data_IF_304372439518
#
_entry.id   IF_304372439518
#
_cell.length_a   1.000
_cell.length_b   1.000
_cell.length_c   1.000
_cell.angle_alpha   90.00
_cell.angle_beta   90.00
_cell.angle_gamma   90.00
#
_symmetry.space_group_name_H-M   'P 1'
#
loop_
_entity.id
_entity.type
_entity.pdbx_description
1 polymer ?
#
# COMPACT_ATOMS: atom_id res chain seq x y z
N UNK A 1 10.17 -17.92 34.70
CA UNK A 1 9.58 -18.75 33.02
C UNK A 1 11.00 -18.66 32.18
N UNK A 2 11.89 -19.79 32.16
CA UNK A 2 12.71 -19.66 30.58
C UNK A 2 11.54 -19.15 29.37
N UNK A 3 11.61 -17.74 28.73
CA UNK A 3 11.39 -17.57 27.61
C UNK A 3 12.57 -18.37 26.31
N UNK A 4 11.39 -19.09 25.81
CA UNK A 4 11.94 -20.19 24.65
C UNK A 4 11.99 -19.34 23.57
N UNK A 5 13.24 -19.67 22.86
CA UNK A 5 13.43 -19.13 21.62
C UNK A 5 13.22 -20.13 20.48
N UNK A 6 12.67 -20.18 19.40
CA UNK A 6 12.57 -20.83 18.07
C UNK A 6 12.96 -19.65 17.18
N UNK A 7 13.54 -20.54 16.40
CA UNK A 7 14.45 -20.09 14.71
C UNK A 7 13.57 -20.28 13.82
N UNK A 8 13.52 -19.32 13.03
CA UNK A 8 12.54 -19.01 11.71
C UNK A 8 13.78 -19.05 10.53
N UNK A 9 14.07 -19.75 10.03
CA UNK A 9 14.34 -19.82 8.29
C UNK A 9 13.89 -19.41 7.32
N UNK A 10 14.13 -18.05 6.89
CA UNK A 10 13.46 -17.25 5.62
C UNK A 10 14.01 -17.03 4.59
N UNK A 11 13.80 -16.68 3.29
CA UNK A 11 14.47 -16.18 2.20
C UNK A 11 15.33 -17.33 1.20
N UNK A 12 15.46 -16.72 0.61
CA UNK A 12 16.71 -17.37 -0.72
C UNK A 12 17.97 -17.58 0.07
N UNK A 13 18.37 -16.49 0.88
CA UNK A 13 19.50 -16.42 1.73
C UNK A 13 19.36 -17.20 2.79
N UNK A 14 18.36 -17.91 3.57
CA UNK A 14 18.24 -18.59 3.90
C UNK A 14 18.43 -18.00 5.75
N UNK A 15 18.20 -16.59 5.68
CA UNK A 15 18.40 -16.02 7.35
C UNK A 15 17.74 -16.36 7.96
N UNK A 16 18.13 -15.94 9.41
CA UNK A 16 17.90 -16.92 10.41
C UNK A 16 17.25 -15.82 11.57
N UNK A 17 15.85 -15.84 11.75
CA UNK A 17 15.59 -14.43 12.88
C UNK A 17 14.95 -15.64 14.11
N UNK A 18 15.44 -15.11 14.90
CA UNK A 18 14.99 -15.98 16.33
C UNK A 18 13.55 -15.27 17.17
N UNK A 19 12.94 -15.67 17.27
CA UNK A 19 11.76 -15.13 18.13
C UNK A 19 11.24 -16.15 19.00
N UNK A 20 10.84 -15.22 20.07
CA UNK A 20 10.33 -15.88 21.59
C UNK A 20 9.12 -16.97 21.18
N UNK A 21 9.37 -18.13 21.63
CA UNK A 21 7.92 -18.97 21.77
C UNK A 21 6.54 -18.37 22.03
N UNK A 22 6.45 -17.61 22.77
CA UNK A 22 5.24 -17.16 22.94
C UNK A 22 4.70 -16.13 22.04
N UNK A 23 5.55 -15.53 21.04
CA UNK A 23 5.30 -15.16 20.15
C UNK A 23 5.16 -15.67 18.70
N UNK A 24 5.76 -17.21 18.64
CA UNK A 24 5.69 -17.89 17.47
C UNK A 24 4.05 -18.25 17.05
N UNK A 25 3.53 -18.29 17.81
CA UNK A 25 1.98 -18.85 17.44
C UNK A 25 1.13 -17.54 16.81
N UNK A 26 1.35 -16.34 17.15
CA UNK A 26 1.13 -15.32 16.49
C UNK A 26 1.19 -15.17 14.75
N UNK A 27 2.14 -15.62 14.38
CA UNK A 27 2.40 -15.96 13.02
C UNK A 27 1.26 -16.73 12.59
N UNK A 28 0.32 -16.69 11.11
CA UNK A 28 0.26 -17.79 10.41
C UNK A 28 0.62 -18.85 9.78
N UNK A 29 0.30 -19.67 10.09
CA UNK A 29 0.77 -20.90 9.85
C UNK A 29 1.14 -20.95 8.22
N UNK A 30 0.87 -20.39 7.64
CA UNK A 30 1.19 -20.60 5.98
C UNK A 30 2.43 -19.69 5.91
N UNK A 31 2.66 -18.74 6.75
CA UNK A 31 3.79 -18.31 6.66
C UNK A 31 5.43 -19.08 6.40
N UNK A 32 5.42 -20.11 7.19
CA UNK A 32 6.32 -21.34 7.13
C UNK A 32 6.26 -22.58 5.89
N UNK A 33 5.23 -22.30 5.50
CA UNK A 33 4.84 -23.17 4.06
C UNK A 33 5.63 -22.84 3.17
N UNK A 34 6.85 -23.73 2.13
CA UNK A 34 7.07 -23.41 1.03
C UNK A 34 5.86 -23.00 -0.09
N UNK A 35 5.77 -22.30 -1.41
CA UNK A 35 6.92 -21.80 -1.46
C UNK A 35 7.36 -20.38 -0.69
N UNK A 36 6.21 -19.80 0.30
CA UNK A 36 6.29 -17.98 0.58
C UNK A 36 7.57 -18.38 1.77
N UNK A 37 7.84 -19.47 2.49
CA UNK A 37 8.70 -19.27 3.38
C UNK A 37 10.09 -19.13 2.68
N UNK A 38 10.57 -19.33 1.45
CA UNK A 38 11.65 -19.65 1.00
C UNK A 38 11.43 -18.35 -0.06
N UNK A 39 10.60 -18.02 -0.50
CA UNK A 39 10.90 -16.82 -1.53
C UNK A 39 10.37 -15.51 -0.82
N UNK A 40 10.08 -15.31 0.58
CA UNK A 40 9.79 -13.94 1.04
C UNK A 40 10.95 -13.35 1.51
N UNK A 41 11.01 -12.19 1.07
CA UNK A 41 12.05 -11.09 1.28
C UNK A 41 12.03 -11.02 2.32
N UNK A 42 13.38 -11.11 2.93
CA UNK A 42 13.67 -10.68 4.55
C UNK A 42 13.64 -9.62 5.35
N UNK A 43 13.63 -8.46 4.47
CA UNK A 43 12.87 -7.41 5.25
C UNK A 43 11.41 -7.04 5.36
N UNK A 44 10.78 -8.06 4.70
CA UNK A 44 9.47 -8.28 4.47
C UNK A 44 8.93 -8.91 5.99
N UNK A 45 10.17 -9.97 5.87
CA UNK A 45 9.79 -10.62 6.95
C UNK A 45 10.24 -10.52 8.74
N UNK A 46 11.00 -9.36 8.34
CA UNK A 46 11.82 -8.32 9.90
C UNK A 46 10.37 -7.58 10.17
N UNK A 47 9.99 -7.33 9.16
CA UNK A 47 8.81 -6.62 9.52
C UNK A 47 7.13 -7.33 9.95
N UNK A 48 7.10 -8.11 9.87
CA UNK A 48 6.22 -9.45 10.67
C UNK A 48 6.58 -9.73 11.76
N UNK A 49 7.80 -9.91 11.98
CA UNK A 49 8.28 -9.22 13.65
C UNK A 49 7.70 -8.45 13.94
N UNK A 50 8.39 -7.08 13.62
CA UNK A 50 8.09 -6.18 14.53
C UNK A 50 6.73 -6.32 14.89
N UNK A 51 5.47 -6.60 13.76
CA UNK A 51 4.50 -6.27 14.00
C UNK A 51 3.81 -7.63 14.90
N UNK A 52 4.24 -8.61 15.16
CA UNK A 52 4.23 -9.28 16.22
C UNK A 52 4.51 -8.77 17.46
N UNK A 53 5.72 -8.25 17.53
CA UNK A 53 6.33 -7.92 18.97
C UNK A 53 5.51 -6.38 19.41
N UNK A 54 5.10 -5.87 18.28
CA UNK A 54 4.71 -4.44 18.91
C UNK A 54 3.25 -3.94 18.45
N UNK A 55 2.38 -4.98 17.56
CA UNK A 55 1.29 -4.60 17.35
C UNK A 55 1.22 -3.28 15.65
N UNK A 56 2.44 -3.23 14.98
CA UNK A 56 2.92 -2.22 13.65
C UNK A 56 3.89 -2.71 13.38
N UNK A 57 4.45 -2.33 12.46
CA UNK A 57 5.88 -2.11 11.59
C UNK A 57 6.20 -1.01 11.34
N UNK A 58 7.86 -1.11 10.46
CA UNK A 58 8.29 0.40 10.43
C UNK A 58 8.35 0.52 8.98
N UNK A 59 8.11 2.16 8.35
CA UNK A 59 8.32 1.85 6.62
C UNK A 59 9.88 2.94 6.37
N UNK A 60 10.72 2.22 5.51
CA UNK A 60 11.34 3.12 4.97
C UNK A 60 11.38 4.68 5.21
N UNK A 61 12.13 5.68 5.87
CA UNK A 61 11.98 6.70 5.82
C UNK A 61 12.36 7.56 4.19
N UNK A 62 11.41 8.67 3.53
CA UNK A 62 11.28 9.46 2.03
C UNK A 62 12.64 10.12 1.94
N UNK A 63 12.72 9.56 0.79
CA UNK A 63 14.33 9.62 -0.01
C UNK A 63 14.34 11.11 -0.49
N UNK A 64 14.90 11.96 -0.05
CA UNK A 64 15.44 13.55 -1.00
C UNK A 64 16.07 13.51 -2.40
N UNK A 65 15.16 13.86 -3.20
CA UNK A 65 15.45 13.84 -4.47
C UNK A 65 15.90 14.82 -5.00
N UNK A 66 16.53 16.08 -4.71
CA UNK A 66 16.94 16.92 -4.71
C UNK A 66 16.10 17.87 -5.85
N UNK A 67 14.40 17.52 -6.07
CA UNK A 67 14.05 18.29 -6.92
C UNK A 67 13.67 19.78 -6.80
N UNK A 68 14.02 20.94 -7.37
CA UNK A 68 14.49 22.34 -7.08
C UNK A 68 13.28 23.03 -8.12
N UNK A 69 12.27 23.22 -7.67
CA UNK A 69 10.91 24.46 -7.82
C UNK A 69 10.06 23.78 -8.60
N UNK A 70 8.91 23.94 -7.67
CA UNK A 70 7.43 24.06 -8.66
C UNK A 70 7.40 24.58 -9.78
N UNK A 71 6.99 23.80 -10.59
CA UNK A 71 6.77 24.25 -11.41
C UNK A 71 5.17 24.67 -11.36
N UNK A 72 4.60 26.12 -11.75
CA UNK A 72 3.26 26.40 -11.68
C UNK A 72 2.54 26.36 -13.10
N UNK A 73 1.87 25.03 -13.35
CA UNK A 73 0.82 24.75 -14.64
C UNK A 73 -0.11 25.35 -14.32
N UNK A 74 -0.39 26.16 -15.34
CA UNK A 74 -1.46 26.35 -16.58
C UNK A 74 -2.58 26.10 -16.18
N UNK A 75 -3.90 26.17 -16.08
CA UNK A 75 -4.72 25.16 -16.51
C UNK A 75 -5.93 25.46 -17.87
N UNK A 76 -5.55 24.16 -18.39
CA UNK A 76 -6.78 24.40 -19.62
C UNK A 76 -7.47 22.98 -19.37
N UNK A 77 -8.91 22.78 -19.26
CA UNK A 77 -10.02 21.71 -19.03
C UNK A 77 -9.74 20.92 -17.68
N UNK A 78 -10.63 21.63 -16.66
CA UNK A 78 -9.39 21.31 -15.19
C UNK A 78 -10.77 19.45 -15.15
N UNK A 79 -9.98 18.62 -14.74
CA UNK A 79 -11.06 17.56 -13.94
C UNK A 79 -11.13 18.17 -12.66
N UNK A 80 -12.09 17.96 -12.57
CA UNK A 80 -12.98 17.82 -11.29
C UNK A 80 -13.67 16.56 -10.86
N UNK A 81 -12.56 16.27 -9.83
CA UNK A 81 -12.69 15.08 -8.69
C UNK A 81 -13.91 14.94 -7.77
N UNK A 82 -14.31 15.79 -7.42
CA UNK A 82 -15.78 16.28 -6.70
C UNK A 82 -16.74 15.46 -7.88
N UNK A 83 -16.81 15.23 -8.74
CA UNK A 83 -17.87 14.73 -9.47
C UNK A 83 -17.75 13.20 -9.19
N UNK A 84 -16.98 12.77 -8.49
CA UNK A 84 -16.82 11.18 -8.21
C UNK A 84 -17.45 10.87 -6.75
N UNK A 85 -18.44 10.79 -6.45
CA UNK A 85 -19.08 10.91 -5.07
C UNK A 85 -18.61 9.97 -4.12
N UNK A 86 -18.57 8.65 -5.15
CA UNK A 86 -18.49 7.32 -5.16
C UNK A 86 -16.69 6.93 -4.62
N UNK A 87 -16.00 7.94 -4.81
CA UNK A 87 -14.66 7.95 -4.80
C UNK A 87 -14.17 7.78 -3.19
N UNK A 88 -13.52 6.76 -2.66
CA UNK A 88 -12.67 6.67 -1.15
C UNK A 88 -12.23 8.50 -0.74
N UNK A 89 -11.73 9.19 -1.53
CA UNK A 89 -11.11 10.48 -1.00
C UNK A 89 -11.52 11.60 -1.73
N UNK A 90 -13.48 11.74 -2.07
CA UNK A 90 -14.30 12.17 -2.03
C UNK A 90 -14.61 12.75 -0.44
N UNK A 91 -14.46 14.26 -0.09
CA UNK A 91 -14.99 14.65 1.28
C UNK A 91 -15.87 14.23 1.74
N UNK A 92 -17.02 13.66 1.44
CA UNK A 92 -17.95 13.26 2.16
C UNK A 92 -17.86 11.54 2.50
N UNK A 93 -17.05 11.19 1.87
CA UNK A 93 -16.71 9.20 1.69
C UNK A 93 -15.67 9.20 2.08
N UNK A 94 -14.75 10.28 2.02
CA UNK A 94 -13.20 9.80 3.37
C UNK A 94 -13.41 9.62 4.73
N UNK A 95 -14.12 10.22 5.31
CA UNK A 95 -14.03 9.99 6.61
C UNK A 95 -15.31 8.54 7.40
N UNK A 96 -15.63 8.17 6.51
CA UNK A 96 -17.01 6.84 6.66
C UNK A 96 -15.61 6.13 6.36
N UNK A 97 -14.97 5.93 5.50
CA UNK A 97 -14.01 4.94 5.05
C UNK A 97 -13.00 4.96 5.95
N UNK A 98 -12.42 5.78 6.60
CA UNK A 98 -11.14 5.79 7.60
C UNK A 98 -12.13 5.43 8.65
N UNK A 99 -13.51 5.71 9.24
CA UNK A 99 -13.80 5.05 10.33
C UNK A 99 -14.00 3.70 9.73
N UNK A 100 -14.79 3.34 9.20
CA UNK A 100 -15.22 1.51 9.48
C UNK A 100 -13.67 0.97 9.43
N UNK A 101 -12.40 1.11 8.53
CA UNK A 101 -11.12 0.80 8.54
C UNK A 101 -10.84 0.79 9.77
N UNK A 102 -10.36 1.90 10.25
CA UNK A 102 -10.09 2.18 11.83
C UNK A 102 -10.61 1.15 13.19
N UNK A 103 -11.84 0.82 12.65
CA UNK A 103 -13.25 -0.21 13.61
C UNK A 103 -12.72 -1.15 13.26
N UNK A 104 -12.38 -1.93 11.87
CA UNK A 104 -12.23 -3.25 11.42
C UNK A 104 -10.69 -3.31 12.06
N UNK A 105 -9.57 -2.71 12.12
CA UNK A 105 -8.44 -2.57 12.24
C UNK A 105 -8.57 -2.71 13.79
N UNK A 106 -9.14 -1.81 14.84
CA UNK A 106 -9.40 -1.92 16.36
C UNK A 106 -9.90 -3.26 16.92
N UNK A 107 -10.70 -3.58 15.83
CA UNK A 107 -11.00 -5.44 16.29
C UNK A 107 -9.89 -6.01 16.47
N UNK A 108 -9.38 -6.75 15.33
CA UNK A 108 -8.26 -7.46 14.91
C UNK A 108 -7.04 -6.90 15.53
N UNK A 109 -6.34 -5.75 16.14
CA UNK A 109 -5.58 -5.71 16.58
C UNK A 109 -5.64 -4.53 17.60
N UNK A 110 -6.03 -5.15 18.91
CA UNK A 110 -6.40 -4.32 19.84
C UNK A 110 -4.96 -3.39 20.23
N UNK A 111 -3.84 -3.81 19.66
CA UNK A 111 -2.70 -3.31 20.65
C UNK A 111 -2.29 -1.84 19.40
N UNK A 112 -3.37 -1.90 18.22
CA UNK A 112 -2.85 -0.53 17.33
C UNK A 112 -2.95 0.46 17.71
N UNK A 113 -2.19 1.99 18.03
CA UNK A 113 -2.20 3.16 17.69
C UNK A 113 -2.15 4.03 16.70
N UNK A 114 -3.34 4.68 17.01
CA UNK A 114 -3.34 5.66 15.95
C UNK A 114 -2.05 6.88 15.70
N UNK A 115 -1.16 6.60 14.76
CA UNK A 115 0.41 7.78 14.80
C UNK A 115 0.01 8.67 14.13
N UNK A 116 0.17 9.72 13.93
CA UNK A 116 0.10 10.95 13.40
C UNK A 116 0.04 11.00 12.02
N UNK A 117 -0.75 11.16 11.38
CA UNK A 117 -0.50 11.18 9.66
C UNK A 117 0.49 12.31 9.56
N UNK A 118 1.52 12.05 9.50
CA UNK A 118 2.95 12.81 8.85
C UNK A 118 2.47 13.17 7.71
N UNK A 119 2.54 14.91 7.55
CA UNK A 119 2.19 15.41 6.26
C UNK A 119 3.40 15.11 4.81
N UNK A 120 3.07 15.24 3.95
CA UNK A 120 4.36 14.84 2.97
C UNK A 120 4.91 16.22 2.22
N UNK A 121 6.18 16.12 2.68
CA UNK A 121 6.95 17.19 1.38
C UNK A 121 7.18 16.59 -0.37
N UNK A 122 6.82 17.63 -1.20
CA UNK A 122 7.14 17.12 -2.74
C UNK A 122 8.35 17.10 -2.65
N UNK A 123 9.87 17.27 -2.10
CA UNK A 123 11.03 17.24 -1.96
C UNK A 123 11.19 15.90 -1.87
N UNK A 124 10.81 15.31 -1.41
CA UNK A 124 10.68 13.72 -1.42
C UNK A 124 10.09 12.78 -1.72
N UNK A 125 10.86 11.16 -1.90
CA UNK A 125 10.04 10.22 -2.57
C UNK A 125 9.18 9.58 -1.43
N UNK A 126 8.33 9.18 -1.82
CA UNK A 126 7.13 8.18 -0.97
C UNK A 126 6.90 6.66 -1.48
N UNK A 127 7.76 6.43 -2.48
CA UNK A 127 7.88 5.56 -3.53
C UNK A 127 7.65 4.28 -2.68
N UNK A 128 9.34 4.14 -1.93
CA UNK A 128 9.52 3.09 -1.05
C UNK A 128 8.50 2.74 0.12
N UNK A 129 7.68 3.88 0.58
CA UNK A 129 6.89 3.90 1.38
C UNK A 129 5.67 3.25 1.26
N UNK A 130 4.95 3.64 -0.04
CA UNK A 130 3.80 3.20 -0.27
C UNK A 130 4.04 1.65 -1.03
N UNK A 131 5.35 1.07 -1.47
CA UNK A 131 5.24 -0.22 -1.88
C UNK A 131 5.82 -0.85 -0.57
N UNK A 132 6.31 -0.39 0.25
CA UNK A 132 6.55 -1.08 1.57
C UNK A 132 4.88 -1.77 2.50
N UNK A 133 4.20 -0.54 2.27
CA UNK A 133 2.61 -1.20 2.69
C UNK A 133 1.96 -1.77 1.80
N UNK A 134 2.38 -1.71 0.29
CA UNK A 134 1.55 -2.23 -0.75
C UNK A 134 1.80 -4.12 -0.56
N UNK A 135 3.51 -4.12 -0.37
CA UNK A 135 4.17 -5.73 -0.08
C UNK A 135 3.75 -6.24 1.03
N UNK A 136 3.14 -5.19 2.08
CA UNK A 136 3.09 -5.85 3.65
C UNK A 136 1.51 -6.62 3.52
N UNK A 137 0.53 -5.46 2.59
CA UNK A 137 -0.64 -6.04 1.88
C UNK A 137 -0.79 -7.42 1.55
N UNK A 138 0.06 -7.23 0.16
CA UNK A 138 0.14 -8.74 -0.70
C UNK A 138 0.71 -9.96 0.18
N UNK A 139 1.76 -9.57 1.03
CA UNK A 139 2.08 -10.63 1.92
C UNK A 139 0.65 -11.08 3.06
N UNK A 140 0.18 -10.45 3.79
CA UNK A 140 -0.43 -10.89 4.61
C UNK A 140 -2.23 -11.11 3.95
N UNK A 141 -1.83 -10.73 3.14
CA UNK A 141 -3.46 -11.26 2.25
C UNK A 141 -3.15 -12.39 1.55
N UNK A 142 -1.67 -13.39 1.36
CA UNK A 142 -1.13 -14.49 0.46
C UNK A 142 -1.51 -15.68 2.07
N UNK A 143 -1.18 -15.11 3.21
CA UNK A 143 -0.83 -15.79 4.45
C UNK A 143 -2.24 -15.70 5.10
N UNK A 144 -3.17 -15.01 4.77
CA UNK A 144 -4.87 -15.19 5.32
C UNK A 144 -4.23 -13.94 6.77
N UNK A 145 -3.15 -12.73 6.90
CA UNK A 145 -3.23 -12.57 7.94
C UNK A 145 -3.73 -10.85 8.04
N UNK A 146 -5.38 -11.53 8.19
CA UNK A 146 -6.28 -10.15 8.18
C UNK A 146 -6.09 -9.02 9.18
N UNK A 147 -5.06 -9.19 10.19
CA UNK A 147 -4.75 -8.24 11.00
C UNK A 147 -3.80 -6.78 10.09
N UNK A 148 -2.64 -7.35 9.31
CA UNK A 148 -1.69 -7.19 9.09
C UNK A 148 -1.89 -6.49 7.49
N UNK A 149 -3.25 -7.27 7.13
CA UNK A 149 -3.70 -6.66 6.14
C UNK A 149 -4.79 -5.09 6.44
N UNK A 150 -5.07 -4.73 7.20
CA UNK A 150 -5.92 -4.21 7.29
C UNK A 150 -5.24 -2.67 8.03
N UNK A 151 -4.19 -3.27 9.16
CA UNK A 151 -2.75 -2.52 9.20
C UNK A 151 -2.12 -1.54 7.76
N UNK A 152 -2.07 -2.17 6.97
CA UNK A 152 -1.20 -2.44 5.53
C UNK A 152 -1.87 -1.26 4.80
N UNK A 153 -3.13 -1.86 4.63
CA UNK A 153 -4.31 -0.79 4.10
C UNK A 153 -4.96 0.59 4.58
N UNK A 154 -4.89 0.56 5.72
CA UNK A 154 -4.98 2.08 6.23
C UNK A 154 -4.10 3.08 6.41
N UNK A 155 -2.84 1.67 6.65
CA UNK A 155 -1.28 2.78 6.38
C UNK A 155 -1.23 3.80 5.01
N UNK A 156 -1.51 2.84 4.11
CA UNK A 156 -1.28 3.27 2.48
C UNK A 156 -2.63 4.23 2.37
N UNK A 157 -4.14 3.86 2.95
CA UNK A 157 -4.69 5.13 2.89
C UNK A 157 -4.66 6.25 3.31
N UNK A 158 -3.90 6.20 4.22
CA UNK A 158 -3.73 7.40 5.64
C UNK A 158 -2.55 8.81 4.76
N UNK A 159 -1.35 7.57 4.03
CA UNK A 159 -0.11 8.45 3.56
C UNK A 159 -0.44 8.76 2.06
N UNK A 160 -1.80 8.20 1.49
CA UNK A 160 -1.99 8.72 -0.07
C UNK A 160 -3.00 10.01 0.01
N UNK A 161 -4.04 10.30 1.37
CA UNK A 161 -4.62 10.84 1.06
C UNK A 161 -3.73 12.45 1.95
N UNK A 162 -3.20 12.10 2.41
CA UNK A 162 -2.06 13.17 3.11
C UNK A 162 -1.01 13.32 1.73
N UNK A 163 -1.08 12.83 0.73
CA UNK A 163 -0.01 13.23 -0.49
C UNK A 163 -0.61 13.66 -1.07
N UNK A 164 -0.05 15.43 -1.55
CA UNK A 164 -0.93 16.39 -2.36
C UNK A 164 0.13 16.00 -3.54
N UNK A 165 -0.66 15.19 -4.87
CA UNK A 165 -0.04 14.91 -6.04
C UNK A 165 0.62 16.12 -6.73
N UNK A 166 2.02 16.45 -7.16
CA UNK A 166 2.53 17.18 -8.24
C UNK A 166 3.21 16.58 -9.07
N UNK A 167 3.56 17.34 -10.28
CA UNK A 167 3.67 16.72 -11.61
C UNK A 167 5.75 15.62 -11.41
N UNK A 168 6.15 16.30 -10.63
CA UNK A 168 7.50 16.11 -10.39
C UNK A 168 7.32 14.22 -9.19
N UNK A 169 6.19 14.05 -8.75
CA UNK A 169 5.78 13.34 -7.89
C UNK A 169 4.76 11.97 -8.61
N UNK A 170 4.69 12.38 -9.42
CA UNK A 170 3.76 11.39 -10.05
C UNK A 170 4.01 9.95 -10.55
N UNK A 171 5.81 9.70 -10.68
CA UNK A 171 6.49 8.65 -10.78
C UNK A 171 5.95 7.46 -9.73
N UNK A 172 6.07 8.50 -8.07
CA UNK A 172 5.63 7.79 -6.93
C UNK A 172 4.22 6.41 -7.23
N UNK A 173 3.46 6.96 -7.50
CA UNK A 173 1.86 6.96 -8.29
C UNK A 173 2.39 5.73 -9.20
N UNK A 174 2.82 6.06 -9.93
CA UNK A 174 3.00 4.80 -11.33
C UNK A 174 3.79 3.66 -10.66
N UNK A 175 4.56 3.95 -9.82
CA UNK A 175 5.41 2.72 -9.48
C UNK A 175 4.62 1.89 -8.57
N UNK A 176 3.54 2.40 -7.61
CA UNK A 176 2.60 1.86 -6.87
C UNK A 176 1.58 1.42 -7.67
N UNK A 177 1.05 2.02 -8.59
CA UNK A 177 0.27 1.57 -9.39
C UNK A 177 0.45 0.31 -10.26
N UNK A 178 1.65 0.14 -11.03
CA UNK A 178 2.57 -0.83 -11.76
C UNK A 178 2.36 -2.18 -10.72
N UNK A 179 2.99 -1.73 -9.54
CA UNK A 179 2.98 -2.87 -8.26
C UNK A 179 1.71 -3.93 -8.27
N UNK A 180 0.60 -2.53 -7.81
CA UNK A 180 -0.73 -3.05 -7.14
C UNK A 180 -1.78 -3.93 -8.11
N UNK A 181 -1.17 -3.21 -9.84
CA UNK A 181 -2.01 -4.00 -11.17
C UNK A 181 -1.02 -4.83 -11.57
N UNK A 182 -0.13 -4.91 -11.80
CA UNK A 182 0.93 -6.18 -12.16
C UNK A 182 0.14 -7.75 -11.96
N UNK A 183 -0.26 -8.34 -13.03
CA UNK A 183 -0.85 -9.69 -12.89
C UNK A 183 -1.93 -9.47 -12.99
N UNK A 184 -2.84 -8.69 -13.62
CA UNK A 184 -4.50 -8.82 -13.05
C UNK A 184 -4.85 -9.94 -13.49
N UNK A 185 -4.84 -10.57 -14.23
CA UNK A 185 -5.74 -11.84 -14.32
C UNK A 185 -5.13 -13.58 -13.44
N UNK A 186 -3.83 -13.05 -12.48
CA UNK A 186 -3.23 -14.19 -12.26
C UNK A 186 -4.44 -14.57 -10.99
N UNK A 187 -4.43 -16.10 -10.68
CA UNK A 187 -5.58 -16.70 -9.77
C UNK A 187 -4.27 -16.04 -8.04
N UNK A 188 -3.28 -15.57 -8.12
CA UNK A 188 -2.51 -14.63 -7.12
C UNK A 188 -2.96 -13.53 -6.30
N UNK A 189 -4.11 -12.78 -7.84
CA UNK A 189 -4.51 -11.43 -7.25
C UNK A 189 -5.60 -11.18 -7.38
N UNK A 190 -6.17 -12.75 -7.62
CA UNK A 190 -7.95 -12.55 -7.38
C UNK A 190 -8.19 -12.59 -6.11
N UNK A 191 -8.71 -11.46 -5.71
CA UNK A 191 -9.22 -11.14 -4.30
C UNK A 191 -8.46 -9.62 -3.32
N UNK A 192 -7.36 -8.88 -4.10
CA UNK A 192 -6.88 -7.97 -4.04
C UNK A 192 -7.40 -6.84 -4.13
N UNK A 193 -8.99 -7.04 -3.81
CA UNK A 193 -9.50 -5.99 -4.21
C UNK A 193 -9.46 -4.54 -3.59
N UNK A 194 -9.64 -4.69 -2.23
CA UNK A 194 -9.71 -3.65 -1.32
C UNK A 194 -8.21 -2.15 -1.62
N UNK A 195 -7.35 -2.98 -2.04
CA UNK A 195 -5.83 -2.26 -2.47
C UNK A 195 -5.82 -1.90 -3.95
N UNK A 196 -6.80 -2.65 -5.10
CA UNK A 196 -6.76 -1.99 -5.93
C UNK A 196 -7.97 -1.04 -6.01
N UNK A 197 -8.73 -1.09 -5.31
CA UNK A 197 -9.38 0.18 -5.39
C UNK A 197 -9.08 1.56 -4.66
N UNK A 198 -8.45 0.98 -3.34
CA UNK A 198 -7.67 2.19 -2.80
C UNK A 198 -7.01 2.91 -4.34
N UNK A 199 -5.85 2.36 -4.58
CA UNK A 199 -4.77 3.10 -5.50
C UNK A 199 -5.87 3.29 -6.69
N UNK A 200 -6.26 2.46 -7.60
CA UNK A 200 -7.21 3.28 -8.25
C UNK A 200 -8.29 4.44 -7.78
N UNK A 201 -8.87 4.61 -6.59
CA UNK A 201 -9.63 5.62 -6.74
C UNK A 201 -8.69 6.94 -6.04
N UNK A 202 -7.20 6.73 -6.04
CA UNK A 202 -6.30 7.19 -5.56
C UNK A 202 -6.11 8.26 -6.99
N UNK A 203 -5.85 7.38 -8.16
CA UNK A 203 -5.22 7.70 -9.74
C UNK A 203 -6.36 8.05 -9.69
N UNK A 204 -7.55 7.78 -10.18
CA UNK A 204 -8.58 8.88 -10.47
C UNK A 204 -9.27 9.63 -9.86
N UNK A 205 -8.70 10.18 -8.86
CA UNK A 205 -9.08 11.76 -7.94
C UNK A 205 -7.91 12.48 -8.69
N UNK A 206 -6.93 11.75 -8.98
CA UNK A 206 -5.72 12.55 -9.60
C UNK A 206 -5.75 12.65 -11.53
N UNK A 207 -6.50 11.85 -12.06
CA UNK A 207 -6.42 11.56 -13.21
C UNK A 207 -5.55 12.60 -14.08
N UNK A 208 -6.20 13.65 -14.12
CA UNK A 208 -5.46 15.13 -14.75
C UNK A 208 -3.84 14.87 -14.91
N UNK A 209 -3.33 15.05 -13.88
CA UNK A 209 -1.73 15.23 -13.32
C UNK A 209 -1.26 14.08 -14.05
N UNK A 210 -1.72 12.64 -13.32
CA UNK A 210 -1.06 11.39 -13.80
C UNK A 210 -1.25 11.18 -15.44
N UNK A 211 -2.16 11.40 -15.67
CA UNK A 211 -2.59 11.57 -17.62
C UNK A 211 -1.15 12.66 -17.99
N UNK A 212 -0.68 13.22 -17.74
CA UNK A 212 0.52 13.70 -18.09
C UNK A 212 1.73 13.47 -18.09
N UNK A 213 1.72 11.86 -17.42
CA UNK A 213 3.14 11.23 -17.29
C UNK A 213 2.87 10.50 -18.45
N UNK A 214 4.06 10.26 -19.24
CA UNK A 214 4.84 9.36 -20.27
C UNK A 214 4.59 7.81 -19.58
N UNK A 215 4.92 7.47 -19.07
CA UNK A 215 5.42 6.17 -17.84
C UNK A 215 3.89 5.93 -17.73
N UNK A 216 3.12 6.61 -16.95
CA UNK A 216 1.57 5.94 -16.39
C UNK A 216 0.49 5.88 -17.62
N UNK A 217 0.80 6.43 -18.83
CA UNK A 217 0.12 6.43 -20.16
C UNK A 217 1.09 5.02 -21.19
N UNK A 218 2.35 5.20 -20.73
CA UNK A 218 2.48 3.61 -21.18
C UNK A 218 1.95 2.55 -20.19
N UNK A 219 2.05 2.65 -18.98
CA UNK A 219 1.19 1.36 -18.46
C UNK A 219 -0.04 1.28 -19.00
N UNK A 220 -0.83 2.15 -19.09
CA UNK A 220 -2.34 1.94 -19.34
C UNK A 220 -2.36 1.24 -20.49
N UNK A 221 -1.10 1.59 -21.75
CA UNK A 221 -1.54 1.08 -22.88
C UNK A 221 -0.80 -0.38 -22.74
N UNK A 222 -0.21 -0.71 -21.98
CA UNK A 222 0.14 -2.45 -21.05
C UNK A 222 -0.97 -2.99 -20.97
N UNK A 223 -1.94 -2.88 -20.44
CA UNK A 223 -2.81 -3.00 -19.64
C UNK A 223 -4.56 -2.43 -20.44
N UNK A 224 -4.86 -2.83 -21.25
CA UNK A 224 -6.03 -2.41 -22.13
C UNK A 224 -7.49 -2.99 -21.34
N UNK A 225 -7.42 -4.07 -20.31
CA UNK A 225 -8.25 -4.16 -19.67
C UNK A 225 -8.58 -3.25 -18.51
N UNK A 226 -7.66 -2.62 -18.12
CA UNK A 226 -7.13 -1.77 -16.78
C UNK A 226 -7.51 -0.43 -17.13
N UNK A 227 -7.21 0.19 -18.50
CA UNK A 227 -7.41 0.95 -19.02
C UNK A 227 -8.98 1.48 -19.49
N UNK A 228 -9.66 0.15 -20.18
CA UNK A 228 -10.94 0.27 -20.29
C UNK A 228 -11.30 0.16 -18.72
N UNK A 229 -11.65 -0.61 -17.49
CA UNK A 229 -12.24 -0.59 -16.43
C UNK A 229 -12.17 0.32 -16.01
N UNK A 230 -10.77 1.64 -15.73
CA UNK A 230 -10.36 2.71 -15.51
C UNK A 230 -11.67 3.51 -15.98
N UNK A 231 -11.46 3.64 -17.85
CA UNK A 231 -12.55 5.07 -18.06
C UNK A 231 -13.96 4.73 -17.86
N UNK A 232 -14.26 3.16 -18.08
CA UNK A 232 -15.95 3.50 -17.36
C UNK A 232 -16.25 3.55 -16.45
N UNK A 233 -15.39 3.71 -15.32
CA UNK A 233 -15.82 4.55 -14.22
C UNK A 233 -15.89 5.95 -13.80
N UNK A 234 -15.40 6.29 -14.77
CA UNK A 234 -15.85 7.97 -14.65
C UNK A 234 -17.23 8.24 -15.35
N UNK A 235 -17.52 7.39 -16.07
CA UNK A 235 -18.81 7.54 -16.66
C UNK A 235 -20.21 7.03 -15.44
N UNK A 236 -19.73 6.75 -14.43
CA UNK A 236 -20.74 6.22 -13.50
C UNK A 236 -21.26 7.61 -12.44
#
# INVERSE_FOLDING_TARGET
>A
MKSGIVLFVVGKDRKRFLIHEELASSFPSEILRPPIVEEIDEVVFGRCCEFVYTGDYSAPSPIYDGIGKQSLTESVRRWDPARLTWNFFHPEKFPIVCADLRELLGQVNPTYRANDESSTDPKYSYADIFLCHAEMYRFAFRTGWTALCYLSLNRLLGLLANFALCEERTGDIVILFKFVFEKIDSEETEGMGDIKKLVGDYVLWNLEILMRDMDFQLVLKEMPSLETAFFRRMWK
#
